data_IF_005022316527
#
_entry.id   IF_005022316527
#
_cell.length_a   1.000
_cell.length_b   1.000
_cell.length_c   1.000
_cell.angle_alpha   90.00
_cell.angle_beta   90.00
_cell.angle_gamma   90.00
#
_symmetry.space_group_name_H-M   'P 1'
#
loop_
_entity.id
_entity.type
_entity.pdbx_description
1 polymer ?
#
# COMPACT_ATOMS: atom_id res chain seq x y z
N UNK A 1 -16.50 7.12 -21.89
CA UNK A 1 -15.66 5.51 -21.54
C UNK A 1 -15.30 6.03 -20.21
N UNK A 2 -16.15 5.23 -19.02
CA UNK A 2 -15.51 5.24 -17.79
C UNK A 2 -14.91 4.25 -17.35
N UNK A 3 -13.61 4.32 -18.02
CA UNK A 3 -12.59 3.15 -17.05
C UNK A 3 -12.77 3.18 -15.66
N UNK A 4 -13.55 2.56 -15.44
CA UNK A 4 -13.68 2.03 -13.85
C UNK A 4 -12.15 1.58 -13.37
N UNK A 5 -11.44 2.72 -12.96
CA UNK A 5 -9.68 2.36 -12.65
C UNK A 5 -9.72 1.76 -11.03
N UNK A 6 -10.13 0.46 -11.36
CA UNK A 6 -10.61 -0.53 -10.61
C UNK A 6 -9.03 -1.77 -10.29
N UNK A 7 -8.46 -2.49 -9.09
CA UNK A 7 -7.29 -3.10 -9.08
C UNK A 7 -7.69 -4.33 -10.09
N UNK A 8 -6.71 -4.50 -10.31
CA UNK A 8 -6.53 -6.18 -11.42
C UNK A 8 -6.22 -6.92 -10.42
N UNK A 9 -6.91 -8.33 -11.01
CA UNK A 9 -6.70 -9.33 -9.75
C UNK A 9 -5.23 -9.39 -9.70
N UNK A 10 -4.50 -9.70 -10.47
CA UNK A 10 -2.88 -9.67 -10.68
C UNK A 10 -2.66 -8.56 -9.95
N UNK A 11 -2.67 -7.61 -9.97
CA UNK A 11 -2.03 -6.22 -9.20
C UNK A 11 -2.52 -6.79 -7.98
N UNK A 12 -3.82 -6.57 -7.76
CA UNK A 12 -3.84 -7.31 -6.06
C UNK A 12 -3.20 -8.33 -5.18
N UNK A 13 -2.86 -9.41 -5.85
CA UNK A 13 -2.46 -10.61 -5.73
C UNK A 13 -0.56 -9.92 -5.10
N UNK A 14 -0.31 -9.19 -6.39
CA UNK A 14 0.99 -8.67 -5.92
C UNK A 14 1.59 -7.88 -4.86
N UNK A 15 0.44 -6.68 -5.13
CA UNK A 15 0.76 -5.95 -3.72
C UNK A 15 0.57 -6.66 -2.66
N UNK A 16 -0.74 -7.95 -2.36
CA UNK A 16 -0.61 -8.45 -1.27
C UNK A 16 1.17 -9.36 -1.00
N UNK A 17 1.66 -9.64 -1.95
CA UNK A 17 2.83 -10.26 -1.88
C UNK A 17 3.76 -9.50 -1.24
N UNK A 18 4.28 -8.55 -1.59
CA UNK A 18 5.01 -7.41 -1.30
C UNK A 18 4.73 -6.84 0.44
N UNK A 19 3.14 -6.74 0.39
CA UNK A 19 2.74 -6.15 2.10
C UNK A 19 3.12 -7.18 2.91
N UNK A 20 2.98 -8.84 2.36
CA UNK A 20 3.74 -9.64 3.20
C UNK A 20 4.84 -10.20 3.72
N UNK A 21 5.87 -9.57 2.40
CA UNK A 21 7.11 -9.55 2.84
C UNK A 21 7.89 -8.60 3.04
N UNK A 22 7.45 -7.58 3.35
CA UNK A 22 7.75 -6.06 4.22
C UNK A 22 7.21 -6.92 5.71
N UNK A 23 6.62 -6.93 5.97
CA UNK A 23 5.82 -7.73 7.72
C UNK A 23 6.75 -8.83 7.91
N UNK A 24 7.16 -10.01 6.94
CA UNK A 24 7.92 -10.95 7.38
C UNK A 24 9.48 -10.62 7.63
N UNK A 25 9.73 -9.35 6.64
CA UNK A 25 11.18 -9.33 7.03
C UNK A 25 11.43 -8.42 8.41
N UNK A 26 10.55 -8.15 8.98
CA UNK A 26 10.66 -7.56 10.24
C UNK A 26 9.97 -8.60 11.41
N UNK A 27 9.89 -9.65 11.15
CA UNK A 27 9.69 -10.40 12.00
C UNK A 27 8.08 -10.45 12.76
N UNK A 28 7.71 -9.32 12.11
CA UNK A 28 5.92 -9.09 12.30
C UNK A 28 5.18 -10.00 12.29
N UNK A 29 4.19 -10.68 13.11
CA UNK A 29 3.10 -11.26 13.29
C UNK A 29 2.36 -10.21 12.39
N UNK A 30 0.78 -11.01 12.02
CA UNK A 30 -0.45 -10.37 12.01
C UNK A 30 -1.10 -9.50 12.83
N UNK A 31 -0.93 -9.81 13.86
CA UNK A 31 -1.09 -9.23 15.29
C UNK A 31 -0.47 -7.98 15.82
N UNK A 32 1.47 -8.22 15.35
CA UNK A 32 2.16 -7.32 15.73
C UNK A 32 1.74 -5.67 14.14
N UNK A 33 1.32 -6.23 13.41
CA UNK A 33 0.90 -4.85 12.14
C UNK A 33 -0.67 -4.35 12.24
N UNK A 34 -1.33 -5.37 12.87
CA UNK A 34 -2.68 -4.95 13.45
C UNK A 34 -2.70 -3.91 15.25
N UNK A 35 -1.78 -4.37 15.54
CA UNK A 35 -1.42 -3.29 16.96
C UNK A 35 -1.32 -2.22 16.64
N UNK A 36 0.14 -2.05 15.55
CA UNK A 36 1.41 -0.60 15.16
C UNK A 36 -0.04 0.12 14.80
N UNK A 37 -0.88 -0.33 13.31
CA UNK A 37 -1.79 0.28 13.00
C UNK A 37 -2.96 0.87 14.13
N UNK A 38 -3.47 0.22 14.83
CA UNK A 38 -4.28 0.52 15.91
C UNK A 38 -3.95 1.43 17.07
N UNK A 39 -2.72 1.66 17.02
CA UNK A 39 -1.94 2.44 18.00
C UNK A 39 -0.88 3.82 17.28
N UNK A 40 -0.78 3.85 16.51
CA UNK A 40 0.09 4.67 16.16
C UNK A 40 -0.59 5.53 14.67
N UNK A 41 -1.33 5.07 14.30
CA UNK A 41 -2.33 5.65 12.95
C UNK A 41 -3.38 6.02 13.89
N UNK A 42 -3.60 7.45 13.49
CA UNK A 42 -4.75 8.66 13.85
C UNK A 42 -5.32 9.07 12.50
N UNK A 43 -6.44 8.79 12.73
CA UNK A 43 -7.10 9.93 11.20
C UNK A 43 -7.90 10.55 11.52
N UNK A 44 -8.62 11.96 10.92
CA UNK A 44 -9.79 12.35 10.78
C UNK A 44 -10.93 11.84 10.54
N UNK A 45 -11.79 11.75 11.52
CA UNK A 45 -13.20 11.00 11.06
C UNK A 45 -14.18 12.12 9.72
N UNK A 46 -15.21 11.68 9.36
CA UNK A 46 -16.23 12.25 8.68
C UNK A 46 -16.69 13.22 9.94
N UNK A 47 -16.83 13.35 11.28
CA UNK A 47 -17.41 14.22 12.05
C UNK A 47 -15.82 15.17 12.45
N UNK A 48 -14.96 14.84 12.03
CA UNK A 48 -13.90 16.03 12.56
C UNK A 48 -13.09 15.47 13.32
N UNK A 49 -13.44 14.49 14.29
CA UNK A 49 -12.75 14.14 15.51
C UNK A 49 -11.11 13.50 15.11
N UNK A 50 -10.54 13.01 15.28
CA UNK A 50 -9.40 12.26 15.10
C UNK A 50 -9.40 10.89 16.41
N UNK A 51 -9.73 10.25 15.44
CA UNK A 51 -9.81 8.59 16.35
C UNK A 51 -8.96 7.59 15.60
N UNK A 52 -8.61 6.68 16.30
CA UNK A 52 -7.45 5.49 16.16
C UNK A 52 -8.08 4.94 14.78
N UNK A 53 -7.14 4.29 14.13
CA UNK A 53 -6.98 3.57 12.84
C UNK A 53 -7.34 2.25 13.44
N UNK A 54 -8.32 1.44 13.17
CA UNK A 54 -9.16 0.03 13.42
C UNK A 54 -9.32 -0.55 12.84
N UNK A 55 -8.03 -2.04 12.60
CA UNK A 55 -8.62 -2.88 11.28
C UNK A 55 -8.45 -4.23 11.87
N UNK A 56 -8.77 -5.56 10.95
CA UNK A 56 -8.71 -6.60 11.61
C UNK A 56 -7.93 -7.48 11.24
N UNK A 57 -7.50 -8.55 11.80
CA UNK A 57 -6.28 -9.70 11.61
C UNK A 57 -7.21 -10.02 10.08
N UNK A 58 -8.11 -9.99 9.84
CA UNK A 58 -9.01 -11.03 8.45
C UNK A 58 -8.96 -9.81 7.32
N UNK A 59 -9.09 -8.62 7.65
CA UNK A 59 -8.49 -7.78 6.70
C UNK A 59 -7.44 -7.49 6.18
N UNK A 60 -6.10 -7.77 6.96
CA UNK A 60 -4.54 -7.62 6.69
C UNK A 60 -4.48 -9.04 6.02
N UNK A 61 -4.75 -10.12 6.43
CA UNK A 61 -4.43 -11.71 5.74
C UNK A 61 -5.48 -11.34 4.69
N UNK A 62 -6.43 -11.25 4.36
CA UNK A 62 -7.21 -10.63 2.85
C UNK A 62 -6.46 -10.08 1.92
N UNK A 63 -5.56 -8.75 2.44
CA UNK A 63 -5.16 -7.85 1.64
C UNK A 63 -3.81 -8.78 0.95
N UNK A 64 -3.08 -9.21 2.40
CA UNK A 64 -1.85 -10.26 2.03
C UNK A 64 -1.81 -11.18 1.53
N UNK A 65 -2.96 -12.07 1.27
CA UNK A 65 -3.64 -13.02 0.42
C UNK A 65 -3.94 -12.39 -1.35
N UNK A 66 -4.23 -10.97 -1.55
CA UNK A 66 -5.03 -10.57 -2.77
C UNK A 66 -6.65 -10.96 -2.91
N UNK A 67 -7.13 -11.41 -1.78
CA UNK A 67 -8.58 -11.91 -1.81
C UNK A 67 -9.35 -10.45 -1.31
N UNK A 68 -8.71 -9.87 -0.64
CA UNK A 68 -9.29 -8.22 -0.52
C UNK A 68 -9.05 -6.63 -1.71
N UNK A 69 -9.86 -6.26 -1.72
CA UNK A 69 -9.55 -5.06 -2.64
C UNK A 69 -9.12 -4.59 -2.11
N UNK A 70 -7.65 -3.70 -2.32
CA UNK A 70 -7.44 -2.32 -1.39
C UNK A 70 -8.25 -1.28 -0.88
N UNK A 71 -8.05 -0.94 0.15
CA UNK A 71 -9.14 0.63 0.60
C UNK A 71 -8.12 1.40 0.84
N UNK A 72 -8.48 2.19 0.13
CA UNK A 72 -7.53 3.50 0.11
C UNK A 72 -6.93 4.17 1.35
N UNK A 73 -7.70 4.07 2.83
CA UNK A 73 -7.63 4.11 4.29
C UNK A 73 -6.69 3.22 4.52
N UNK A 74 -6.53 2.47 4.47
CA UNK A 74 -6.04 1.43 4.72
C UNK A 74 -4.30 1.15 4.33
N UNK A 75 -4.23 1.92 2.95
CA UNK A 75 -2.96 1.97 2.53
C UNK A 75 -2.41 3.17 2.92
N UNK A 76 -2.97 3.66 3.71
CA UNK A 76 -2.59 5.57 3.75
C UNK A 76 -2.34 5.36 5.48
N UNK A 77 -3.11 4.24 6.11
CA UNK A 77 -2.23 4.01 7.19
C UNK A 77 -0.79 3.07 7.29
N UNK A 78 -1.05 2.14 6.13
CA UNK A 78 0.25 1.08 5.92
C UNK A 78 1.66 2.10 5.49
N UNK A 79 1.15 3.50 4.95
CA UNK A 79 2.02 4.04 4.61
C UNK A 79 2.44 4.79 5.78
N UNK A 80 1.99 5.64 6.41
CA UNK A 80 2.05 6.63 7.34
C UNK A 80 2.91 5.77 8.68
N UNK A 81 2.95 4.55 8.90
CA UNK A 81 4.22 3.42 9.94
C UNK A 81 5.15 3.26 9.38
N UNK A 82 5.09 3.75 7.74
CA UNK A 82 6.91 3.19 7.15
C UNK A 82 6.95 2.02 7.25
N UNK A 83 6.43 0.95 7.30
CA UNK A 83 6.34 -0.58 7.05
C UNK A 83 7.11 -1.28 5.54
N UNK A 84 6.45 -0.73 4.68
CA UNK A 84 6.80 -1.39 3.34
C UNK A 84 7.73 0.04 2.96
N UNK A 85 9.22 -0.81 2.49
CA UNK A 85 10.14 -0.39 2.12
C UNK A 85 10.00 -0.88 0.61
N UNK A 86 11.12 -0.24 -0.31
CA UNK A 86 10.96 0.03 -1.69
C UNK A 86 12.41 -1.34 -1.51
N UNK A 87 12.47 -2.74 -1.78
CA UNK A 87 13.35 -3.75 -1.35
C UNK A 87 15.02 -3.53 -2.26
N UNK A 88 15.07 -2.76 -3.55
CA UNK A 88 16.23 -1.86 -3.61
C UNK A 88 16.62 -0.27 -3.66
N UNK A 89 15.47 0.67 -3.64
CA UNK A 89 15.94 2.09 -3.11
C UNK A 89 15.93 1.65 -1.63
N UNK A 90 15.21 1.21 -0.98
CA UNK A 90 15.30 1.04 0.82
C UNK A 90 14.20 2.32 1.31
N UNK A 91 13.28 3.33 -0.08
CA UNK A 91 12.41 4.22 0.27
C UNK A 91 11.35 3.71 0.94
N UNK A 92 10.94 4.24 1.94
CA UNK A 92 8.82 4.09 2.23
C UNK A 92 8.07 4.03 0.78
N UNK A 93 7.45 3.50 0.88
CA UNK A 93 6.29 3.28 -0.65
C UNK A 93 5.80 4.95 -0.04
N UNK A 94 5.36 5.39 -1.21
CA UNK A 94 3.99 6.16 -1.02
C UNK A 94 2.67 5.38 -1.38
N UNK A 95 1.62 6.34 -1.25
CA UNK A 95 0.37 5.60 -1.36
C UNK A 95 0.40 5.33 -2.85
N UNK A 96 0.99 6.54 -3.65
CA UNK A 96 0.38 6.27 -5.06
C UNK A 96 1.16 4.87 -5.88
N UNK A 97 2.38 4.68 -5.14
CA UNK A 97 2.91 3.46 -5.88
C UNK A 97 2.03 1.74 -5.42
N UNK A 98 1.97 1.97 -3.94
CA UNK A 98 1.40 0.86 -3.57
C UNK A 98 -0.43 1.14 -4.51
N UNK A 99 -1.18 2.23 -4.14
CA UNK A 99 -2.04 2.06 -5.64
C UNK A 99 -1.93 1.74 -6.73
N UNK A 100 -0.18 1.96 -7.84
CA UNK A 100 -0.25 1.51 -8.87
C UNK A 100 0.33 0.17 -9.11
N UNK A 101 1.07 -0.81 -8.05
CA UNK A 101 1.03 -1.72 -8.16
C UNK A 101 0.17 -2.60 -8.04
N UNK A 102 -1.50 -2.23 -7.42
CA UNK A 102 -2.76 -2.81 -7.65
C UNK A 102 -3.33 -3.06 -9.05
N UNK A 103 -2.82 -1.84 -9.24
CA UNK A 103 -3.59 -1.41 -10.92
C UNK A 103 -2.08 -1.76 -12.15
N UNK A 104 -1.45 -2.70 -11.49
CA UNK A 104 0.03 -3.28 -12.69
C UNK A 104 0.38 -2.01 -13.33
N UNK A 105 0.39 -1.04 -12.99
CA UNK A 105 1.47 0.35 -13.22
C UNK A 105 2.55 0.56 -12.52
N UNK A 106 3.11 -0.02 -11.62
CA UNK A 106 4.11 0.23 -11.14
C UNK A 106 4.86 -0.78 -10.94
N UNK A 107 5.67 -2.23 -11.24
CA UNK A 107 6.93 -2.76 -10.73
C UNK A 107 7.27 -2.43 -9.44
N UNK A 108 6.90 -3.37 -8.30
CA UNK A 108 7.82 -3.79 -7.06
C UNK A 108 8.63 -3.58 -6.91
N UNK A 109 8.93 -4.68 -8.05
CA UNK A 109 10.66 -5.29 -7.73
C UNK A 109 11.83 -4.16 -8.71
N UNK A 110 11.73 -3.52 -9.58
CA UNK A 110 12.31 -2.35 -10.16
C UNK A 110 12.26 -1.12 -9.47
N UNK A 111 11.07 -0.61 -9.17
CA UNK A 111 10.85 0.77 -8.76
C UNK A 111 10.10 1.24 -9.77
N UNK A 112 10.93 0.34 -11.10
CA UNK A 112 9.49 1.46 -12.46
C UNK A 112 8.29 1.65 -12.75
N UNK A 113 7.80 2.77 -13.42
CA UNK A 113 6.34 2.77 -13.70
C UNK A 113 6.28 2.35 -15.21
N UNK A 114 5.44 1.06 -15.26
CA UNK A 114 5.51 -0.02 -16.43
C UNK A 114 4.19 0.94 -17.52
N UNK A 115 3.43 1.59 -17.41
CA UNK A 115 2.80 2.76 -18.43
C UNK A 115 3.73 3.87 -18.27
N UNK A 116 3.86 4.53 -19.59
CA UNK A 116 4.51 5.47 -19.57
C UNK A 116 3.40 6.57 -18.99
N UNK A 117 3.53 7.28 -17.88
CA UNK A 117 2.71 8.21 -17.58
C UNK A 117 2.77 9.54 -18.42
N UNK A 118 1.48 9.40 -18.98
CA UNK A 118 0.86 10.59 -19.87
C UNK A 118 1.24 12.15 -18.88
N UNK A 119 1.77 12.20 -17.57
CA UNK A 119 1.90 13.43 -17.10
C UNK A 119 3.52 13.69 -17.27
N UNK A 120 4.11 14.86 -18.18
CA UNK A 120 5.27 15.12 -18.84
C UNK A 120 6.42 15.48 -17.22
N UNK A 121 5.42 15.77 -16.05
CA UNK A 121 5.53 16.53 -14.94
C UNK A 121 6.58 15.67 -13.90
N UNK A 122 7.08 14.36 -14.17
CA UNK A 122 7.24 13.41 -13.10
C UNK A 122 9.03 12.76 -13.68
N UNK A 123 9.45 13.68 -14.66
CA UNK A 123 10.63 13.65 -15.22
C UNK A 123 11.65 14.23 -14.62
N UNK A 124 11.75 14.67 -13.57
CA UNK A 124 12.35 15.89 -12.71
C UNK A 124 12.24 15.30 -10.98
N UNK A 125 13.13 13.95 -11.06
CA UNK A 125 13.93 13.77 -9.61
C UNK A 125 14.98 12.49 -9.55
N UNK A 126 14.97 12.79 -10.86
CA UNK A 126 16.38 11.91 -10.83
C UNK A 126 17.64 12.35 -11.89
N UNK A 127 18.27 13.48 -10.85
CA UNK A 127 19.82 13.42 -11.27
C UNK A 127 21.02 12.91 -11.14
#
# INVERSE_FOLDING_TARGET
>A
MFILDVPTDAGRKTLGKVLKAARLSRDWSIDDLVTILCTQVVYRSETGEFVNYHVSKGTISGLENGQRSPRPLLLEAIVAVGYVQHPITQHPYTIEELKAISYEQFDPNTGDWLIPTSNPSRKLASA
#
